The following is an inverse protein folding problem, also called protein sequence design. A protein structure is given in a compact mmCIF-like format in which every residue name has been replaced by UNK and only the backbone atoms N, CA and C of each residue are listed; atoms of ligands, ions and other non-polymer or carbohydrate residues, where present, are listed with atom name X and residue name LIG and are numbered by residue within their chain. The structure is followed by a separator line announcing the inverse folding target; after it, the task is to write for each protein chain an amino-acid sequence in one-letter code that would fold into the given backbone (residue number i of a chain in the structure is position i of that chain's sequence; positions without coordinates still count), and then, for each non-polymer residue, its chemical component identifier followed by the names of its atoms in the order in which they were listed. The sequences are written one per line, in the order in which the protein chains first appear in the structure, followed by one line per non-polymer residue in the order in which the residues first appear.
data_IF_391828840297
#
_entry.id   IF_391828840297
#
_cell.length_a   1.000
_cell.length_b   1.000
_cell.length_c   1.000
_cell.angle_alpha   90.00
_cell.angle_beta   90.00
_cell.angle_gamma   90.00
#
_symmetry.space_group_name_H-M   'P 1'
#
loop_
_entity.id
_entity.type
_entity.pdbx_description
1 polymer ?
#
# COMPACT_ATOMS: atom_id res chain seq x y z
N UNK A 1 -28.47 -57.82 30.07
CA UNK A 1 -27.19 -57.98 30.54
C UNK A 1 -25.91 -57.81 28.57
N UNK A 2 -24.99 -57.10 29.00
CA UNK A 2 -24.05 -56.67 27.54
C UNK A 2 -24.99 -55.26 27.24
N UNK A 3 -23.99 -54.10 27.57
CA UNK A 3 -22.58 -53.73 27.40
C UNK A 3 -22.88 -52.32 27.68
N UNK A 4 -22.68 -51.36 28.81
CA UNK A 4 -21.36 -51.26 28.70
C UNK A 4 -20.55 -50.06 27.77
N UNK A 5 -19.84 -48.97 28.20
CA UNK A 5 -18.99 -48.12 27.67
C UNK A 5 -19.38 -46.71 26.93
N UNK A 6 -18.98 -45.72 27.45
CA UNK A 6 -18.54 -44.18 27.62
C UNK A 6 -18.80 -42.95 27.32
N UNK A 7 -18.76 -42.49 28.24
CA UNK A 7 -18.87 -41.14 27.88
C UNK A 7 -18.73 -40.44 26.70
N UNK A 8 -19.65 -38.87 26.08
CA UNK A 8 -19.05 -38.58 24.84
C UNK A 8 -17.87 -37.47 25.46
N UNK A 9 -16.79 -37.80 24.75
CA UNK A 9 -15.26 -37.01 24.01
C UNK A 9 -15.76 -36.87 23.00
N UNK A 10 -16.31 -35.14 22.90
CA UNK A 10 -16.67 -34.58 21.74
C UNK A 10 -15.06 -33.88 20.95
N UNK A 11 -14.96 -34.27 19.93
CA UNK A 11 -13.70 -33.48 19.42
C UNK A 11 -14.04 -31.87 19.20
N UNK A 12 -13.48 -31.01 20.70
CA UNK A 12 -13.40 -29.71 19.77
C UNK A 12 -13.11 -29.23 19.10
N UNK A 13 -14.08 -28.69 18.12
CA UNK A 13 -14.00 -28.05 16.93
C UNK A 13 -14.14 -26.33 17.42
N UNK A 14 -12.95 -25.76 17.60
CA UNK A 14 -12.70 -25.01 17.98
C UNK A 14 -12.54 -23.93 16.89
N UNK A 15 -12.84 -23.32 17.00
CA UNK A 15 -12.54 -21.64 15.91
C UNK A 15 -13.25 -21.59 14.97
N UNK A 16 -14.39 -21.96 14.47
CA UNK A 16 -14.59 -21.50 12.88
C UNK A 16 -15.18 -20.15 12.49
N UNK A 17 -14.99 -19.14 12.69
CA UNK A 17 -14.72 -17.73 12.69
C UNK A 17 -15.93 -17.66 11.10
N UNK A 18 -16.78 -17.24 11.31
CA UNK A 18 -18.02 -16.79 10.43
C UNK A 18 -17.40 -16.46 9.42
N UNK A 19 -17.25 -16.90 8.18
CA UNK A 19 -17.46 -16.53 7.03
C UNK A 19 -17.88 -14.86 6.45
N UNK A 20 -17.04 -13.70 6.08
CA UNK A 20 -17.99 -12.93 6.01
C UNK A 20 -18.54 -12.84 4.70
N UNK A 21 -19.88 -12.19 5.06
CA UNK A 21 -21.24 -12.53 4.15
C UNK A 21 -20.43 -12.36 2.67
N UNK A 22 -20.70 -13.34 1.81
CA UNK A 22 -19.88 -13.17 0.70
C UNK A 22 -21.38 -12.54 -0.45
N UNK A 23 -20.57 -11.06 -0.55
CA UNK A 23 -21.11 -9.96 -1.21
C UNK A 23 -21.12 -10.75 -2.42
N UNK A 24 -22.07 -10.54 -3.64
CA UNK A 24 -22.37 -11.19 -4.96
C UNK A 24 -22.65 -10.56 -5.88
N UNK A 25 -22.13 -10.36 -7.00
CA UNK A 25 -22.36 -9.36 -8.31
C UNK A 25 -22.37 -10.00 -9.34
N UNK A 26 -23.27 -9.43 -10.34
CA UNK A 26 -23.90 -10.11 -11.23
C UNK A 26 -22.59 -10.19 -12.22
N UNK A 27 -22.63 -11.27 -12.78
CA UNK A 27 -21.30 -11.95 -13.28
C UNK A 27 -21.35 -10.88 -14.81
N UNK A 28 -20.31 -10.29 -15.13
CA UNK A 28 -20.06 -9.51 -16.42
C UNK A 28 -20.29 -10.12 -17.63
N UNK A 29 -20.88 -9.73 -18.47
CA UNK A 29 -21.80 -9.81 -19.62
C UNK A 29 -23.08 -10.67 -19.58
N UNK A 30 -23.08 -11.09 -18.55
CA UNK A 30 -24.28 -12.32 -18.24
C UNK A 30 -25.72 -11.80 -18.61
N UNK A 31 -26.64 -12.40 -19.57
CA UNK A 31 -27.93 -12.08 -19.50
C UNK A 31 -28.96 -12.75 -18.95
N UNK A 32 -29.92 -12.45 -18.44
CA UNK A 32 -31.05 -13.04 -17.73
C UNK A 32 -31.55 -13.86 -18.63
N UNK A 33 -31.45 -15.22 -17.95
CA UNK A 33 -32.38 -16.42 -18.18
C UNK A 33 -33.82 -16.15 -17.67
N UNK A 34 -34.82 -17.27 -18.53
CA UNK A 34 -36.47 -17.19 -17.91
C UNK A 34 -36.99 -15.87 -17.46
N UNK A 35 -36.43 -15.04 -18.09
CA UNK A 35 -37.40 -13.72 -18.32
C UNK A 35 -38.76 -13.71 -18.18
N UNK A 36 -39.41 -13.32 -16.61
CA UNK A 36 -40.94 -13.19 -16.77
C UNK A 36 -41.36 -11.59 -16.31
N UNK A 37 -42.61 -11.25 -17.02
CA UNK A 37 -43.15 -9.71 -16.58
C UNK A 37 -43.73 -9.88 -15.24
N UNK A 38 -43.33 -9.24 -14.07
CA UNK A 38 -44.54 -9.06 -13.02
C UNK A 38 -45.39 -8.00 -13.88
N UNK A 39 -46.41 -8.32 -12.68
CA UNK A 39 -47.76 -7.36 -12.72
C UNK A 39 -47.72 -6.20 -12.34
N UNK A 40 -46.65 -5.82 -11.95
CA UNK A 40 -46.08 -4.37 -11.98
C UNK A 40 -45.26 -4.22 -13.18
N UNK A 41 -45.16 -4.51 -14.31
CA UNK A 41 -44.38 -4.62 -15.18
C UNK A 41 -42.99 -4.88 -15.39
N UNK A 42 -42.01 -5.06 -13.95
CA UNK A 42 -40.89 -5.02 -13.62
C UNK A 42 -40.52 -7.19 -14.40
N UNK A 43 -39.69 -6.79 -15.19
CA UNK A 43 -38.62 -8.10 -15.76
C UNK A 43 -37.82 -8.76 -14.92
N UNK A 44 -38.13 -9.89 -14.47
CA UNK A 44 -37.41 -10.80 -13.11
C UNK A 44 -36.79 -12.05 -14.13
N UNK A 45 -35.84 -12.42 -13.99
CA UNK A 45 -34.59 -12.90 -14.58
C UNK A 45 -33.77 -13.19 -13.72
N UNK A 46 -33.39 -15.16 -14.31
CA UNK A 46 -32.03 -15.56 -13.34
C UNK A 46 -30.98 -15.03 -14.08
N UNK A 47 -30.33 -14.80 -13.04
CA UNK A 47 -28.96 -14.08 -13.98
C UNK A 47 -27.37 -14.89 -13.03
N UNK A 48 -26.69 -15.73 -14.05
CA UNK A 48 -25.38 -15.78 -12.73
C UNK A 48 -24.75 -14.58 -11.92
N UNK A 49 -24.62 -15.37 -10.48
CA UNK A 49 -23.97 -14.71 -9.83
C UNK A 49 -22.56 -15.23 -9.71
N UNK A 50 -21.41 -14.19 -9.32
CA UNK A 50 -19.83 -14.48 -8.93
C UNK A 50 -19.78 -13.70 -7.82
N UNK A 51 -19.23 -14.76 -7.03
CA UNK A 51 -18.94 -14.26 -5.53
C UNK A 51 -17.56 -12.59 -5.97
N UNK A 52 -18.14 -11.84 -5.20
CA UNK A 52 -17.55 -10.59 -5.03
C UNK A 52 -16.18 -10.97 -4.64
N UNK A 53 -15.19 -11.45 -4.94
CA UNK A 53 -13.70 -11.48 -4.16
C UNK A 53 -12.97 -10.19 -4.04
N UNK A 54 -13.62 -9.26 -3.92
CA UNK A 54 -12.72 -7.95 -4.04
C UNK A 54 -13.00 -7.32 -2.47
N UNK A 55 -13.11 -8.44 -1.95
CA UNK A 55 -13.22 -8.44 0.03
C UNK A 55 -11.92 -8.72 0.70
N UNK A 56 -10.92 -9.47 -0.17
CA UNK A 56 -9.52 -10.16 0.87
C UNK A 56 -8.85 -10.08 0.19
N UNK A 57 -7.50 -9.78 0.38
CA UNK A 57 -6.24 -10.16 -0.06
C UNK A 57 -5.44 -9.66 -1.03
N UNK A 58 -5.11 -8.56 -1.73
CA UNK A 58 -4.58 -8.36 -3.37
C UNK A 58 -3.06 -9.74 -2.48
N UNK A 59 -2.99 -10.35 -3.19
CA UNK A 59 -1.81 -11.52 -3.58
C UNK A 59 -1.60 -11.84 -4.97
N UNK A 60 -0.98 -11.28 -5.35
CA UNK A 60 0.82 -11.72 -6.55
C UNK A 60 -0.17 -12.77 -7.46
N UNK A 61 -0.70 -12.12 -8.58
CA UNK A 61 -0.48 -12.42 -10.29
C UNK A 61 1.01 -12.41 -10.39
N UNK A 62 1.76 -13.66 -10.64
CA UNK A 62 2.83 -13.97 -11.42
C UNK A 62 2.02 -14.97 -12.52
N UNK A 63 1.95 -14.42 -13.94
CA UNK A 63 3.11 -14.55 -14.88
C UNK A 63 2.08 -14.33 -16.19
N UNK A 64 2.74 -13.48 -16.97
CA UNK A 64 1.88 -13.47 -18.15
C UNK A 64 2.00 -11.63 -19.18
N UNK A 65 3.30 -12.21 -19.31
CA UNK A 65 3.82 -12.03 -20.85
C UNK A 65 3.93 -10.28 -21.04
N UNK A 66 4.49 -9.32 -21.47
CA UNK A 66 4.61 -8.09 -22.47
C UNK A 66 3.55 -7.93 -23.06
N UNK A 67 2.87 -6.70 -22.47
CA UNK A 67 2.21 -5.62 -23.96
C UNK A 67 2.98 -4.05 -23.26
N UNK A 68 3.56 -3.54 -23.72
CA UNK A 68 3.06 -1.87 -24.04
C UNK A 68 4.02 -1.26 -23.17
N UNK A 69 4.96 -0.72 -23.13
CA UNK A 69 5.78 0.37 -22.28
C UNK A 69 4.49 1.66 -22.12
N UNK A 70 3.35 1.78 -21.44
CA UNK A 70 2.40 2.58 -21.21
C UNK A 70 3.27 3.99 -21.19
N UNK A 71 2.78 5.15 -22.48
CA UNK A 71 2.90 6.05 -22.56
C UNK A 71 3.09 6.53 -20.85
N UNK A 72 4.02 7.05 -20.30
CA UNK A 72 3.85 7.27 -19.03
C UNK A 72 3.06 8.38 -18.55
N UNK A 73 2.17 8.09 -17.57
CA UNK A 73 0.96 8.66 -16.93
C UNK A 73 2.24 10.13 -16.56
N UNK A 74 1.70 11.25 -16.98
CA UNK A 74 2.23 12.49 -16.84
C UNK A 74 2.19 12.95 -15.55
N UNK A 75 3.62 12.72 -14.54
CA UNK A 75 3.86 12.46 -12.98
C UNK A 75 2.64 13.37 -12.31
N UNK A 76 2.11 12.53 -12.02
CA UNK A 76 1.20 14.02 -10.99
C UNK A 76 1.87 14.15 -10.16
N UNK A 77 1.99 15.48 -10.39
CA UNK A 77 2.40 16.62 -9.61
C UNK A 77 1.96 17.16 -8.17
N UNK A 78 2.37 16.80 -7.17
CA UNK A 78 1.28 17.64 -6.05
C UNK A 78 1.23 18.90 -6.02
N UNK A 79 0.15 18.78 -6.37
CA UNK A 79 -0.66 19.88 -6.17
C UNK A 79 -0.22 20.88 -5.06
N UNK A 80 0.37 21.81 -5.75
CA UNK A 80 0.58 23.04 -4.56
C UNK A 80 0.00 23.65 -4.00
N UNK A 81 -0.03 24.19 -2.72
CA UNK A 81 -0.81 24.70 -1.98
C UNK A 81 -1.28 26.65 -2.87
N UNK A 82 -2.25 26.80 -2.03
CA UNK A 82 -2.69 28.44 -2.84
C UNK A 82 -1.55 29.44 -2.46
N UNK A 83 -1.24 30.34 -3.30
CA UNK A 83 -0.75 31.15 -3.28
C UNK A 83 -0.75 31.75 -1.69
N UNK A 84 0.30 32.21 -0.68
CA UNK A 84 0.22 32.43 0.85
C UNK A 84 0.08 31.61 1.83
N UNK A 85 -0.55 30.44 1.28
CA UNK A 85 -0.51 29.20 2.35
C UNK A 85 0.81 28.19 1.96
N UNK A 86 1.44 27.80 2.80
CA UNK A 86 2.51 27.21 2.67
C UNK A 86 2.31 25.95 3.85
N UNK A 87 1.15 25.24 3.52
CA UNK A 87 0.94 24.07 4.31
C UNK A 87 2.08 22.68 3.98
N UNK A 88 2.90 23.06 2.98
CA UNK A 88 3.74 22.15 2.20
C UNK A 88 4.93 21.61 4.08
N UNK A 89 4.93 20.26 4.16
CA UNK A 89 6.52 20.48 5.22
C UNK A 89 7.60 20.70 4.59
N UNK A 90 8.42 21.16 5.92
CA UNK A 90 9.29 21.94 5.75
C UNK A 90 10.76 20.68 6.21
N UNK A 91 11.35 20.29 4.66
CA UNK A 91 12.78 19.24 5.67
C UNK A 91 13.63 19.60 6.22
N UNK A 92 13.70 21.10 6.24
CA UNK A 92 14.78 21.60 7.12
C UNK A 92 14.89 21.86 8.21
N UNK A 93 13.49 21.83 8.91
CA UNK A 93 13.20 21.62 10.10
C UNK A 93 13.48 20.53 11.04
N UNK A 94 13.56 19.47 10.41
CA UNK A 94 14.30 18.56 11.32
C UNK A 94 15.61 18.52 11.59
N UNK A 95 15.68 18.37 12.50
CA UNK A 95 17.28 18.01 13.78
C UNK A 95 17.67 16.13 13.96
N UNK A 96 16.76 15.43 13.73
CA UNK A 96 16.77 14.31 13.80
C UNK A 96 16.33 13.37 13.03
N UNK A 97 16.89 12.08 12.68
CA UNK A 97 16.62 11.45 11.52
C UNK A 97 15.20 11.04 11.91
N UNK A 98 14.40 10.94 12.88
CA UNK A 98 13.08 10.62 13.85
C UNK A 98 12.04 11.49 13.22
N UNK A 99 12.49 12.42 13.07
CA UNK A 99 12.53 14.42 12.61
C UNK A 99 12.31 14.07 10.97
N UNK A 100 12.98 13.66 10.67
CA UNK A 100 13.09 14.01 9.23
C UNK A 100 11.65 12.66 8.87
N UNK A 101 12.25 11.24 9.04
CA UNK A 101 11.16 10.12 8.20
C UNK A 101 9.68 10.93 8.96
N UNK A 102 9.24 11.56 9.95
CA UNK A 102 8.29 12.79 10.33
C UNK A 102 7.86 13.27 9.51
N UNK A 103 8.82 13.92 9.00
CA UNK A 103 8.15 14.81 7.97
C UNK A 103 8.33 14.13 6.46
N UNK A 104 8.69 13.23 6.26
CA UNK A 104 8.13 11.92 5.30
C UNK A 104 6.74 11.61 5.03
N UNK A 105 6.25 11.34 6.52
CA UNK A 105 4.84 11.38 6.87
C UNK A 105 4.15 11.88 6.56
N UNK A 106 4.20 13.33 6.91
CA UNK A 106 3.71 14.88 6.72
C UNK A 106 3.43 14.93 5.32
N UNK A 107 4.74 14.77 4.16
CA UNK A 107 4.67 14.79 2.85
C UNK A 107 4.01 14.34 2.37
N UNK A 108 4.04 12.57 2.47
CA UNK A 108 2.98 12.06 1.75
C UNK A 108 1.79 12.25 2.14
N UNK A 109 1.07 12.80 3.46
CA UNK A 109 -0.18 13.32 3.42
C UNK A 109 -0.73 14.50 2.92
N UNK A 110 0.37 15.19 2.90
CA UNK A 110 0.15 16.96 1.83
C UNK A 110 0.08 16.38 0.27
N UNK A 111 0.74 15.60 -0.21
CA UNK A 111 0.35 14.93 -1.49
C UNK A 111 -0.43 14.21 -1.56
N UNK A 112 -1.64 14.09 -0.57
CA UNK A 112 -2.57 13.10 -1.20
C UNK A 112 -2.58 11.56 -0.50
N UNK A 113 -2.06 11.33 0.31
CA UNK A 113 -1.43 9.80 0.95
C UNK A 113 -1.85 9.19 0.06
N UNK A 114 -0.91 9.03 -0.95
CA UNK A 114 -0.77 7.91 -1.88
C UNK A 114 -0.39 6.21 -1.34
N UNK A 115 -0.85 5.12 -2.00
CA UNK A 115 -0.80 3.87 -1.15
C UNK A 115 0.83 3.48 -1.50
N UNK A 116 1.41 2.76 -1.04
CA UNK A 116 2.54 2.47 -1.15
C UNK A 116 2.89 1.49 -2.42
N UNK A 117 1.56 1.15 -2.77
CA UNK A 117 1.63 0.51 -4.67
C UNK A 117 1.88 1.70 -5.31
N UNK A 118 0.85 2.46 -5.28
CA UNK A 118 0.56 4.01 -5.90
C UNK A 118 2.37 4.23 -5.83
N UNK A 119 3.22 4.60 -4.60
CA UNK A 119 4.41 5.27 -5.04
C UNK A 119 5.34 4.10 -5.40
N UNK A 120 5.30 3.32 -5.95
CA UNK A 120 5.91 1.80 -6.54
C UNK A 120 5.80 2.27 -7.70
N UNK A 121 4.46 2.27 -8.43
CA UNK A 121 4.43 2.73 -9.85
C UNK A 121 4.72 4.75 -10.08
N UNK A 122 4.20 5.29 -9.45
CA UNK A 122 4.46 6.46 -10.05
C UNK A 122 6.42 6.95 -9.84
N UNK A 123 7.18 5.76 -8.90
CA UNK A 123 8.74 6.10 -8.94
C UNK A 123 9.00 5.40 -10.16
N UNK A 124 8.27 4.36 -10.91
CA UNK A 124 9.04 3.60 -12.18
C UNK A 124 9.55 2.55 -11.20
N UNK A 125 8.80 1.77 -10.38
CA UNK A 125 9.47 0.37 -9.68
C UNK A 125 10.95 0.88 -8.94
N UNK A 126 11.14 2.01 -8.92
CA UNK A 126 12.99 2.61 -8.58
C UNK A 126 12.68 1.77 -7.09
N UNK A 127 12.05 1.70 -6.92
CA UNK A 127 11.53 1.37 -5.02
C UNK A 127 10.02 1.06 -4.83
N UNK A 128 10.72 -0.77 -4.17
CA UNK A 128 9.19 -1.53 -3.86
C UNK A 128 8.24 -0.98 -2.68
N UNK A 129 6.98 -0.95 -2.30
CA UNK A 129 6.03 -0.71 -1.57
C UNK A 129 6.55 -0.94 -0.39
N UNK A 130 7.12 -2.37 -0.12
CA UNK A 130 7.85 -2.98 1.29
C UNK A 130 8.96 -1.87 1.75
N UNK A 131 9.48 -1.73 0.65
CA UNK A 131 10.84 -0.18 1.01
C UNK A 131 10.58 0.81 1.55
N UNK A 132 9.45 1.33 0.85
CA UNK A 132 8.51 2.62 1.54
C UNK A 132 7.88 2.38 2.98
N UNK A 133 7.35 0.92 2.85
CA UNK A 133 6.70 0.99 4.37
C UNK A 133 7.61 0.80 5.27
N UNK A 134 8.87 0.49 4.66
CA UNK A 134 9.90 -0.30 6.06
C UNK A 134 10.67 1.20 6.50
N UNK A 135 10.73 2.11 5.13
CA UNK A 135 11.25 3.03 5.53
C UNK A 135 10.77 3.85 6.32
N UNK A 136 9.67 4.54 6.09
CA UNK A 136 8.55 5.26 6.54
C UNK A 136 7.75 4.63 8.30
N UNK A 137 8.27 3.29 8.81
CA UNK A 137 8.11 2.51 9.97
C UNK A 137 9.09 2.78 11.11
N UNK A 138 10.56 3.29 10.22
CA UNK A 138 11.28 3.36 11.45
C UNK A 138 12.02 4.69 11.69
N UNK A 139 12.70 4.48 12.53
CA UNK A 139 13.29 6.40 12.88
C UNK A 139 14.72 6.35 12.50
N UNK A 140 15.19 5.51 11.85
CA UNK A 140 16.33 5.94 11.40
C UNK A 140 16.83 6.70 9.57
N UNK A 141 17.71 6.88 9.58
CA UNK A 141 17.81 7.81 8.27
C UNK A 141 17.75 6.74 6.89
N UNK A 142 16.51 7.22 5.74
CA UNK A 142 16.30 6.50 4.92
C UNK A 142 18.00 6.95 3.91
N UNK A 143 17.79 5.66 3.19
CA UNK A 143 19.00 5.86 1.94
C UNK A 143 19.02 6.54 0.83
N UNK A 144 19.98 8.00 0.39
CA UNK A 144 19.14 9.19 -0.29
C UNK A 144 18.44 8.32 -1.85
N UNK A 145 18.62 7.49 -2.38
CA UNK A 145 17.98 7.20 -3.55
C UNK A 145 16.43 6.56 -2.86
N UNK A 146 16.35 6.27 -1.68
CA UNK A 146 15.01 6.13 -0.93
C UNK A 146 14.25 7.12 -1.15
N UNK A 147 15.32 8.30 -0.90
CA UNK A 147 14.17 9.50 -0.83
C UNK A 147 14.24 10.37 -2.13
N UNK A 148 15.06 9.95 -2.92
CA UNK A 148 14.73 10.82 -3.97
C UNK A 148 13.29 9.48 -4.90
N UNK A 149 13.17 8.59 -5.09
CA UNK A 149 12.06 7.83 -5.29
C UNK A 149 10.92 8.23 -4.51
N UNK A 150 11.11 8.42 -3.20
CA UNK A 150 9.89 8.93 -2.30
C UNK A 150 9.64 10.12 -2.99
N UNK A 151 10.15 11.46 -2.91
CA UNK A 151 9.99 12.32 -3.57
C UNK A 151 9.22 12.56 -5.10
N UNK A 152 9.91 11.90 -5.42
CA UNK A 152 9.24 11.42 -6.95
C UNK A 152 7.65 10.84 -7.37
N UNK A 153 7.58 9.73 -5.97
CA UNK A 153 6.53 8.61 -5.65
C UNK A 153 5.10 9.92 -5.33
N UNK A 154 5.69 10.84 -4.69
CA UNK A 154 4.86 11.46 -3.98
C UNK A 154 4.57 13.32 -4.78
N UNK A 155 4.83 12.82 -6.42
CA UNK A 155 4.82 13.99 -7.10
C UNK A 155 5.44 15.07 -6.80
N UNK A 156 6.79 15.18 -6.18
CA UNK A 156 7.70 16.44 -6.13
C UNK A 156 8.21 16.63 -7.07
N UNK A 157 8.93 17.08 -7.27
CA UNK A 157 9.89 18.14 -8.86
C UNK A 157 11.32 18.03 -8.12
N UNK A 158 12.05 18.36 -9.10
CA UNK A 158 13.76 18.52 -8.58
C UNK A 158 14.09 19.68 -7.74
N UNK A 159 13.38 20.74 -7.67
CA UNK A 159 13.33 22.00 -6.33
C UNK A 159 13.12 20.95 -5.14
N UNK A 160 11.86 20.50 -5.07
CA UNK A 160 11.72 19.62 -3.71
C UNK A 160 12.85 18.27 -3.75
N UNK A 161 13.09 17.97 -4.27
CA UNK A 161 14.45 16.97 -4.27
C UNK A 161 15.76 17.43 -3.69
N UNK A 162 16.26 18.92 -4.05
CA UNK A 162 17.09 19.23 -3.48
C UNK A 162 17.02 19.69 -2.36
N UNK A 163 15.66 20.41 -1.63
CA UNK A 163 15.83 20.33 -0.37
C UNK A 163 15.69 19.34 0.49
N UNK A 164 15.16 18.32 0.21
CA UNK A 164 15.02 17.07 1.00
C UNK A 164 16.54 16.09 0.87
N UNK A 165 17.22 16.44 -0.20
CA UNK A 165 18.58 15.94 -0.20
C UNK A 165 19.61 16.98 0.79
N UNK A 166 19.73 18.36 0.75
CA UNK A 166 19.76 19.00 1.80
C UNK A 166 20.06 18.93 3.32
N UNK A 167 18.60 18.43 3.33
CA UNK A 167 18.34 18.39 4.77
C UNK A 167 18.81 16.78 5.53
N UNK A 168 18.59 15.93 4.33
CA UNK A 168 19.12 14.56 4.61
C UNK A 168 20.77 14.74 4.98
N UNK A 169 21.67 15.55 4.40
CA UNK A 169 22.79 15.58 4.48
C UNK A 169 23.20 16.42 5.83
N UNK A 170 22.54 17.07 6.16
CA UNK A 170 22.62 18.12 7.62
C UNK A 170 22.70 16.80 8.26
N UNK A 171 22.02 15.90 8.42
CA UNK A 171 21.81 14.68 9.15
C UNK A 171 22.47 14.14 9.19
N UNK A 172 23.34 13.63 7.67
CA UNK A 172 23.87 12.53 7.93
C UNK A 172 25.77 12.74 8.62
N UNK A 173 25.62 14.28 8.08
CA UNK A 173 26.41 14.79 8.26
C UNK A 173 27.00 15.58 9.81
N UNK A 174 25.96 15.85 10.26
CA UNK A 174 25.86 16.22 11.84
C UNK A 174 25.62 14.97 12.43
N UNK A 175 25.24 13.33 11.96
CA UNK A 175 24.85 12.40 12.98
C UNK A 175 26.42 11.72 12.92
N UNK A 176 27.71 12.69 12.48
CA UNK A 176 28.93 11.73 12.38
C UNK A 176 29.45 11.76 13.39
N UNK A 177 29.07 12.05 15.11
CA UNK A 177 29.56 11.79 16.03
C UNK A 177 28.50 10.78 16.60
N UNK A 178 28.26 9.28 16.65
CA UNK A 178 28.25 8.20 16.90
C UNK A 178 27.96 6.91 15.83
N UNK A 179 29.38 5.88 16.32
CA UNK A 179 29.33 4.86 15.03
C UNK A 179 28.36 3.79 15.62
N UNK A 180 27.11 3.73 15.31
CA UNK A 180 26.18 2.45 14.86
C UNK A 180 26.49 1.39 14.35
N UNK A 181 27.62 0.34 14.89
CA UNK A 181 28.17 -0.62 14.15
C UNK A 181 27.16 -1.92 14.28
N UNK A 182 26.61 -2.28 13.40
CA UNK A 182 26.31 -3.66 13.31
C UNK A 182 25.95 -4.10 11.81
N UNK A 183 27.07 -4.70 11.54
CA UNK A 183 27.02 -5.90 10.65
C UNK A 183 26.98 -7.31 11.30
N UNK A 184 25.97 -8.45 11.21
CA UNK A 184 25.57 -9.17 9.92
C UNK A 184 24.59 -10.17 10.77
N UNK A 185 23.42 -10.81 10.01
CA UNK A 185 23.04 -12.07 10.45
C UNK A 185 22.96 -12.92 9.30
N UNK A 186 23.50 -13.39 8.18
CA UNK A 186 22.77 -14.85 8.31
C UNK A 186 22.94 -16.04 8.91
N UNK A 187 21.95 -16.87 9.01
CA UNK A 187 22.24 -18.40 9.49
C UNK A 187 22.30 -18.76 8.48
N UNK A 188 23.15 -19.92 8.61
CA UNK A 188 22.99 -21.02 7.65
C UNK A 188 22.28 -22.50 8.14
N UNK A 189 21.83 -23.04 6.62
CA UNK A 189 21.54 -24.09 6.77
C UNK A 189 21.25 -24.85 5.59
#
# INVERSE_FOLDING_TARGET
MTSDILNPSGPNSSMRRPAPPTVYRIAPDAHPRRVRRGPDGVLYGEVPLVPDTDGETGRHDRDGRQQGKPDRPPRLRAVPDLDGHDNRPDPMAATTPAEFVAAMRLFRRWAGSPSYRQMQQNCGGRCSATSFHTALSQKRLPKLPLVEAFITACGGDDAEYRRWATAWRRLELGVGEEPDRTPPRRPAS
#
